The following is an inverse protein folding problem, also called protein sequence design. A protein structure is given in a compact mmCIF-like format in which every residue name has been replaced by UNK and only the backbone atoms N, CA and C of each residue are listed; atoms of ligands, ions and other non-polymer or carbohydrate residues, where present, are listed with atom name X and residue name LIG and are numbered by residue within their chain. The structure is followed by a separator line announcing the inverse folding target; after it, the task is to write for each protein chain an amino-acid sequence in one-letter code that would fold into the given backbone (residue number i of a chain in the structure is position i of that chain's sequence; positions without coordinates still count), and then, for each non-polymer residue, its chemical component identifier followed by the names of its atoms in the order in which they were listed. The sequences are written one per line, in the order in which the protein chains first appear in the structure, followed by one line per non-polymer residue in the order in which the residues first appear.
data_IF_328656193135
#
_entry.id   IF_328656193135
#
_cell.length_a   1.000
_cell.length_b   1.000
_cell.length_c   1.000
_cell.angle_alpha   90.00
_cell.angle_beta   90.00
_cell.angle_gamma   90.00
#
_symmetry.space_group_name_H-M   'P 1'
#
loop_
_entity.id
_entity.type
_entity.pdbx_description
1 polymer ?
2 non-polymer ?
3 water ?
#
# COMPACT_ATOMS: atom_id res chain seq x y z
N UNK A 5 17.99 -25.10 -16.66
CA UNK A 5 17.16 -25.17 -15.38
C UNK A 5 17.14 -23.84 -14.63
N UNK A 6 15.96 -23.45 -14.16
CA UNK A 6 15.82 -22.18 -13.43
C UNK A 6 15.64 -22.44 -11.99
N UNK A 7 16.14 -21.50 -11.22
CA UNK A 7 16.01 -21.50 -9.76
C UNK A 7 16.43 -22.88 -9.13
N UNK A 8 17.50 -23.44 -9.63
CA UNK A 8 18.02 -24.74 -9.14
C UNK A 8 16.94 -25.84 -9.07
N UNK A 9 15.97 -25.80 -9.99
CA UNK A 9 14.87 -26.73 -10.07
C UNK A 9 14.14 -26.88 -8.74
N UNK A 10 14.12 -25.82 -7.92
CA UNK A 10 13.42 -25.90 -6.63
C UNK A 10 11.92 -26.10 -6.86
N UNK A 11 11.25 -26.85 -5.93
CA UNK A 11 9.83 -27.12 -6.08
C UNK A 11 8.98 -25.84 -5.83
N UNK A 12 7.71 -25.91 -6.24
CA UNK A 12 6.75 -24.75 -6.12
C UNK A 12 6.67 -24.14 -4.69
N UNK A 13 6.95 -24.94 -3.68
CA UNK A 13 6.74 -24.52 -2.29
C UNK A 13 8.09 -24.23 -1.58
N UNK A 14 9.18 -24.08 -2.35
CA UNK A 14 10.49 -23.67 -1.79
C UNK A 14 10.40 -22.30 -1.13
N UNK A 15 11.10 -22.16 -0.01
CA UNK A 15 11.11 -20.88 0.67
C UNK A 15 12.55 -20.36 0.71
N UNK A 16 12.75 -19.04 0.66
CA UNK A 16 14.10 -18.43 0.76
C UNK A 16 14.83 -18.84 2.03
N UNK A 17 16.13 -19.04 1.95
CA UNK A 17 16.94 -19.40 3.13
C UNK A 17 18.34 -18.75 3.00
N UNK A 18 18.43 -17.46 3.26
CA UNK A 18 19.75 -16.80 3.12
C UNK A 18 20.71 -17.42 4.11
N UNK A 19 21.92 -17.81 3.65
CA UNK A 19 22.69 -18.77 4.45
C UNK A 19 23.16 -18.24 5.80
N UNK A 20 23.31 -16.93 5.95
CA UNK A 20 23.70 -16.34 7.24
C UNK A 20 22.54 -15.73 8.04
N UNK A 21 21.30 -15.87 7.56
CA UNK A 21 20.16 -15.41 8.31
C UNK A 21 20.21 -13.93 8.72
N UNK A 22 19.61 -13.65 9.87
CA UNK A 22 19.47 -12.31 10.48
C UNK A 22 20.78 -11.53 10.77
N UNK A 23 21.90 -12.24 10.90
CA UNK A 23 23.22 -11.60 11.07
C UNK A 23 23.90 -11.42 9.73
N UNK A 24 23.13 -11.46 8.65
CA UNK A 24 23.69 -11.15 7.34
C UNK A 24 23.69 -9.62 7.05
N UNK A 25 24.54 -9.29 6.08
CA UNK A 25 24.75 -7.89 5.66
C UNK A 25 24.35 -7.60 4.22
N UNK A 26 24.18 -8.65 3.38
CA UNK A 26 24.24 -8.54 1.91
C UNK A 26 22.92 -8.00 1.49
N UNK A 27 22.93 -6.92 0.74
CA UNK A 27 21.75 -6.20 0.47
C UNK A 27 21.04 -6.75 -0.76
N UNK A 28 19.75 -6.50 -0.80
CA UNK A 28 18.91 -6.95 -1.92
C UNK A 28 19.27 -6.19 -3.16
N UNK A 29 19.51 -6.88 -4.30
CA UNK A 29 19.88 -6.08 -5.51
C UNK A 29 18.80 -5.20 -6.04
N UNK A 30 17.56 -5.46 -5.65
CA UNK A 30 16.47 -4.73 -6.27
C UNK A 30 15.53 -4.02 -5.30
N UNK A 31 15.86 -3.98 -4.01
CA UNK A 31 15.01 -3.29 -3.03
C UNK A 31 15.98 -2.59 -2.05
N UNK A 32 15.80 -1.29 -1.88
CA UNK A 32 16.62 -0.54 -0.96
C UNK A 32 16.23 -0.84 0.49
N UNK A 33 17.24 -1.13 1.32
CA UNK A 33 17.02 -1.52 2.73
C UNK A 33 16.26 -0.43 3.50
N UNK A 34 16.65 0.83 3.32
CA UNK A 34 15.94 1.92 4.01
C UNK A 34 14.48 1.98 3.61
N UNK A 35 14.22 1.86 2.31
CA UNK A 35 12.85 1.93 1.78
C UNK A 35 11.96 0.81 2.34
N UNK A 36 12.51 -0.40 2.43
CA UNK A 36 11.81 -1.50 3.02
C UNK A 36 11.49 -1.29 4.49
N UNK A 37 12.45 -0.73 5.25
CA UNK A 37 12.18 -0.45 6.70
C UNK A 37 11.05 0.54 6.84
N UNK A 38 11.06 1.59 6.01
CA UNK A 38 9.99 2.61 6.05
C UNK A 38 8.63 2.09 5.62
N UNK A 39 8.61 1.33 4.53
CA UNK A 39 7.35 0.74 3.95
C UNK A 39 6.75 -0.29 4.87
N UNK A 40 7.58 -1.24 5.32
CA UNK A 40 7.10 -2.34 6.21
C UNK A 40 6.91 -1.83 7.66
N UNK A 41 7.81 -1.00 8.15
CA UNK A 41 7.53 -0.29 9.40
C UNK A 41 8.34 -0.65 10.60
N UNK A 42 9.33 -1.53 10.45
CA UNK A 42 10.19 -1.92 11.56
C UNK A 42 11.62 -1.68 11.24
N UNK A 43 12.38 -1.25 12.24
CA UNK A 43 13.81 -1.12 12.07
C UNK A 43 14.54 -2.40 11.64
N UNK A 44 15.56 -2.24 10.79
CA UNK A 44 16.36 -3.37 10.26
C UNK A 44 17.43 -3.84 11.23
N UNK A 45 17.42 -5.13 11.50
CA UNK A 45 18.50 -5.80 12.18
C UNK A 45 19.50 -6.38 11.18
N UNK A 46 19.01 -6.90 10.08
CA UNK A 46 19.90 -7.53 9.10
C UNK A 46 19.08 -8.00 7.93
N UNK A 47 19.78 -8.54 6.92
CA UNK A 47 19.12 -9.00 5.71
C UNK A 47 20.00 -9.94 4.96
N UNK A 48 19.41 -10.78 4.10
CA UNK A 48 20.24 -11.69 3.24
C UNK A 48 19.54 -12.00 1.95
N UNK A 49 20.28 -12.64 1.07
CA UNK A 49 19.85 -12.99 -0.22
C UNK A 49 20.06 -14.52 -0.36
N UNK A 50 19.22 -15.13 -1.20
CA UNK A 50 19.27 -16.55 -1.46
C UNK A 50 19.44 -16.67 -2.94
N UNK A 51 20.67 -16.99 -3.36
CA UNK A 51 21.04 -17.04 -4.77
C UNK A 51 20.73 -18.38 -5.42
N UNK A 52 20.01 -19.25 -4.71
CA UNK A 52 19.46 -20.47 -5.42
C UNK A 52 18.53 -20.14 -6.57
N UNK A 53 17.89 -18.98 -6.45
CA UNK A 53 16.92 -18.49 -7.44
C UNK A 53 17.67 -17.67 -8.47
N UNK A 54 17.26 -17.75 -9.73
CA UNK A 54 17.91 -16.92 -10.79
C UNK A 54 17.97 -15.44 -10.33
N UNK A 55 16.83 -14.92 -9.88
CA UNK A 55 16.77 -13.64 -9.19
C UNK A 55 16.83 -13.92 -7.72
N UNK A 56 17.90 -13.47 -7.05
CA UNK A 56 17.97 -13.86 -5.63
C UNK A 56 16.79 -13.44 -4.83
N UNK A 57 16.33 -14.31 -3.94
CA UNK A 57 15.31 -13.99 -2.96
C UNK A 57 15.95 -13.11 -1.90
N UNK A 58 15.17 -12.19 -1.33
CA UNK A 58 15.71 -11.22 -0.35
C UNK A 58 14.86 -11.38 0.92
N UNK A 59 15.54 -11.43 2.05
CA UNK A 59 14.85 -11.55 3.35
C UNK A 59 15.34 -10.48 4.31
N UNK A 60 14.38 -9.87 5.03
CA UNK A 60 14.66 -8.73 5.82
C UNK A 60 14.14 -8.98 7.24
N UNK A 61 15.04 -8.79 8.18
CA UNK A 61 14.79 -9.02 9.59
C UNK A 61 14.80 -7.76 10.42
N UNK A 62 13.88 -7.71 11.36
CA UNK A 62 13.91 -6.77 12.49
C UNK A 62 14.14 -7.56 13.76
N UNK A 63 13.66 -7.08 14.91
CA UNK A 63 13.95 -7.76 16.14
C UNK A 63 13.32 -9.17 16.30
N UNK A 64 12.13 -9.43 15.74
CA UNK A 64 11.62 -10.81 15.91
C UNK A 64 12.48 -11.89 15.27
N UNK A 65 12.29 -13.12 15.69
CA UNK A 65 12.97 -14.25 15.04
C UNK A 65 12.54 -14.40 13.55
N UNK A 66 11.23 -14.39 13.33
CA UNK A 66 10.64 -14.46 11.99
C UNK A 66 10.96 -13.15 11.21
N UNK A 67 11.30 -13.27 9.94
CA UNK A 67 11.62 -12.04 9.21
C UNK A 67 10.47 -11.01 9.18
N UNK A 68 10.81 -9.74 8.98
CA UNK A 68 9.74 -8.73 8.82
C UNK A 68 9.14 -8.81 7.40
N UNK A 69 9.95 -9.15 6.42
CA UNK A 69 9.49 -9.26 5.02
C UNK A 69 10.37 -10.25 4.28
N UNK A 70 9.74 -10.97 3.40
CA UNK A 70 10.44 -11.89 2.52
C UNK A 70 9.95 -11.65 1.10
N UNK A 71 10.90 -11.56 0.15
CA UNK A 71 10.54 -11.30 -1.23
C UNK A 71 11.18 -12.38 -2.06
N UNK A 72 10.32 -13.10 -2.79
CA UNK A 72 10.75 -14.21 -3.61
C UNK A 72 10.27 -14.11 -5.06
N UNK A 73 11.25 -14.16 -5.98
CA UNK A 73 11.06 -14.18 -7.41
C UNK A 73 11.33 -15.56 -8.00
N UNK A 74 10.34 -16.15 -8.69
CA UNK A 74 10.43 -17.51 -9.18
C UNK A 74 10.36 -17.51 -10.71
N UNK A 75 11.26 -18.16 -11.33
CA UNK A 75 11.13 -18.40 -12.77
C UNK A 75 10.83 -19.88 -12.91
N UNK A 76 9.58 -20.20 -13.16
CA UNK A 76 9.14 -21.61 -13.26
C UNK A 76 9.27 -22.13 -14.70
N UNK A 77 9.33 -23.47 -14.88
CA UNK A 77 9.36 -24.12 -16.23
C UNK A 77 8.13 -23.92 -17.05
N UNK A 78 7.03 -23.54 -16.40
CA UNK A 78 5.78 -23.20 -17.10
C UNK A 78 4.92 -22.23 -16.28
N UNK A 79 3.93 -21.68 -16.98
CA UNK A 79 2.93 -20.78 -16.37
C UNK A 79 2.10 -21.57 -15.37
N UNK A 80 1.76 -22.80 -15.73
CA UNK A 80 1.06 -23.69 -14.81
C UNK A 80 1.75 -23.80 -13.47
N UNK A 81 3.06 -24.00 -13.54
CA UNK A 81 3.83 -24.10 -12.31
C UNK A 81 3.92 -22.73 -11.56
N UNK A 82 3.99 -21.63 -12.29
CA UNK A 82 3.97 -20.30 -11.66
C UNK A 82 2.64 -20.11 -10.96
N UNK A 83 1.55 -20.59 -11.54
CA UNK A 83 0.23 -20.50 -10.88
C UNK A 83 0.18 -21.34 -9.63
N UNK A 84 0.84 -22.49 -9.62
CA UNK A 84 0.86 -23.38 -8.46
C UNK A 84 1.54 -22.70 -7.27
N UNK A 85 2.62 -21.99 -7.55
CA UNK A 85 3.33 -21.16 -6.55
C UNK A 85 2.38 -20.10 -5.96
N UNK A 86 1.75 -19.35 -6.84
CA UNK A 86 0.88 -18.29 -6.43
C UNK A 86 -0.30 -18.84 -5.58
N UNK A 87 -0.91 -19.96 -6.02
CA UNK A 87 -2.02 -20.56 -5.31
C UNK A 87 -1.57 -21.16 -4.00
N UNK A 88 -0.34 -21.63 -3.93
CA UNK A 88 0.19 -22.12 -2.64
C UNK A 88 0.38 -20.98 -1.65
N UNK A 89 0.99 -19.86 -2.11
CA UNK A 89 1.28 -18.72 -1.24
C UNK A 89 0.02 -17.95 -0.83
N UNK A 90 -0.96 -17.91 -1.75
CA UNK A 90 -2.21 -17.13 -1.63
C UNK A 90 -3.38 -17.99 -2.05
N UNK A 91 -3.88 -18.83 -1.11
CA UNK A 91 -4.90 -19.84 -1.51
C UNK A 91 -6.20 -19.16 -2.00
N UNK A 92 -6.87 -19.85 -2.93
CA UNK A 92 -7.98 -19.34 -3.69
C UNK A 92 -9.08 -19.00 -2.72
N UNK A 93 -9.28 -19.79 -1.67
CA UNK A 93 -10.40 -19.50 -0.76
C UNK A 93 -10.13 -18.66 0.44
N UNK A 94 -8.91 -18.15 0.57
CA UNK A 94 -8.54 -17.40 1.76
C UNK A 94 -7.95 -16.05 1.41
N UNK A 95 -7.88 -15.70 0.12
CA UNK A 95 -7.27 -14.48 -0.27
C UNK A 95 -8.17 -13.82 -1.33
N UNK A 96 -7.89 -12.54 -1.58
CA UNK A 96 -8.62 -11.76 -2.57
C UNK A 96 -7.76 -11.52 -3.79
N UNK A 97 -8.40 -11.16 -4.92
CA UNK A 97 -7.57 -11.04 -6.10
C UNK A 97 -6.54 -9.94 -5.96
N UNK A 98 -5.38 -10.20 -6.53
CA UNK A 98 -4.31 -9.22 -6.71
C UNK A 98 -4.06 -9.18 -8.18
N UNK A 99 -4.24 -7.99 -8.76
CA UNK A 99 -4.09 -7.85 -10.22
C UNK A 99 -3.19 -6.70 -10.60
N UNK A 100 -2.24 -6.37 -9.74
CA UNK A 100 -1.33 -5.27 -10.03
C UNK A 100 0.14 -5.80 -9.84
N UNK A 101 1.08 -5.26 -10.59
CA UNK A 101 0.92 -4.33 -11.71
C UNK A 101 0.25 -4.97 -12.95
N UNK A 102 -0.09 -4.13 -13.91
CA UNK A 102 -0.87 -4.63 -15.02
C UNK A 102 -0.17 -5.82 -15.73
N UNK A 103 -0.96 -6.88 -15.96
CA UNK A 103 -0.47 -8.08 -16.60
C UNK A 103 -0.20 -9.19 -15.60
N UNK A 104 -0.27 -8.88 -14.29
CA UNK A 104 0.01 -9.85 -13.21
C UNK A 104 -1.29 -10.25 -12.58
N UNK A 105 -1.32 -11.45 -12.00
CA UNK A 105 -2.52 -12.02 -11.39
C UNK A 105 -2.18 -12.95 -10.24
N UNK A 106 -2.95 -12.91 -9.19
CA UNK A 106 -2.72 -13.82 -8.11
C UNK A 106 -3.65 -13.42 -6.95
N UNK A 107 -3.13 -13.36 -5.74
CA UNK A 107 -3.94 -13.09 -4.50
C UNK A 107 -3.18 -12.32 -3.44
N UNK A 108 -3.93 -11.81 -2.47
CA UNK A 108 -3.40 -10.98 -1.43
C UNK A 108 -4.32 -11.11 -0.21
N UNK A 109 -3.77 -10.91 0.97
CA UNK A 109 -4.48 -11.07 2.24
C UNK A 109 -3.60 -10.42 3.32
N UNK A 110 -4.25 -9.75 4.27
CA UNK A 110 -3.55 -9.17 5.39
C UNK A 110 -4.34 -9.56 6.65
N UNK A 111 -3.73 -10.29 7.60
CA UNK A 111 -4.42 -10.71 8.86
C UNK A 111 -3.55 -10.46 10.07
N UNK A 112 -3.95 -10.93 11.26
CA UNK A 112 -3.16 -10.75 12.47
C UNK A 112 -1.77 -11.43 12.35
N UNK A 113 -1.71 -12.52 11.57
CA UNK A 113 -0.50 -13.38 11.38
C UNK A 113 0.54 -12.83 10.38
N UNK A 114 0.16 -11.76 9.66
CA UNK A 114 0.96 -11.20 8.59
C UNK A 114 0.19 -11.05 7.29
N UNK A 115 0.92 -10.80 6.19
CA UNK A 115 0.29 -10.44 4.95
C UNK A 115 1.02 -11.19 3.87
N UNK A 116 0.37 -11.38 2.74
CA UNK A 116 0.97 -11.94 1.54
C UNK A 116 0.46 -11.24 0.29
N UNK A 117 1.30 -11.23 -0.73
CA UNK A 117 0.93 -10.69 -1.99
C UNK A 117 1.68 -11.53 -3.00
N UNK A 118 0.92 -12.24 -3.82
CA UNK A 118 1.47 -13.24 -4.74
C UNK A 118 0.85 -13.16 -6.10
N UNK A 119 1.69 -12.92 -7.12
CA UNK A 119 1.21 -12.76 -8.46
C UNK A 119 2.09 -13.44 -9.46
N UNK A 120 1.49 -13.84 -10.56
CA UNK A 120 2.29 -14.35 -11.70
C UNK A 120 1.92 -13.70 -13.00
N UNK A 121 2.86 -13.82 -13.93
CA UNK A 121 2.78 -13.29 -15.27
C UNK A 121 3.55 -14.32 -16.07
N UNK A 122 2.84 -15.08 -16.90
CA UNK A 122 3.51 -16.13 -17.66
C UNK A 122 4.16 -17.10 -16.65
N UNK A 123 5.41 -17.52 -16.87
CA UNK A 123 6.00 -18.45 -15.95
C UNK A 123 6.77 -17.81 -14.78
N UNK A 124 6.66 -16.52 -14.61
CA UNK A 124 7.32 -15.83 -13.52
C UNK A 124 6.34 -15.60 -12.39
N UNK A 125 6.79 -15.92 -11.17
CA UNK A 125 5.98 -15.60 -9.99
C UNK A 125 6.77 -14.70 -9.01
N UNK A 126 6.07 -13.77 -8.36
CA UNK A 126 6.62 -12.86 -7.37
C UNK A 126 5.74 -12.98 -6.11
N UNK A 127 6.33 -13.36 -4.98
CA UNK A 127 5.59 -13.49 -3.71
C UNK A 127 6.29 -12.62 -2.65
N UNK A 128 5.52 -11.90 -1.86
CA UNK A 128 6.07 -11.12 -0.81
C UNK A 128 5.19 -11.46 0.39
N UNK A 129 5.87 -11.78 1.49
CA UNK A 129 5.26 -11.98 2.77
C UNK A 129 5.75 -10.82 3.65
N UNK A 130 4.86 -10.32 4.48
CA UNK A 130 5.20 -9.34 5.49
C UNK A 130 4.69 -9.80 6.85
N UNK A 131 5.37 -9.38 7.91
CA UNK A 131 4.93 -9.70 9.28
C UNK A 131 3.85 -8.74 9.74
N UNK A 132 3.50 -7.77 8.88
CA UNK A 132 2.51 -6.73 9.19
C UNK A 132 1.11 -7.14 8.75
N UNK A 133 0.10 -6.47 9.29
CA UNK A 133 -1.26 -6.85 9.04
C UNK A 133 -1.83 -6.27 7.77
N UNK A 134 -1.14 -5.30 7.20
CA UNK A 134 -1.61 -4.56 5.99
C UNK A 134 -1.07 -5.11 4.74
N UNK A 135 -1.92 -5.69 3.88
CA UNK A 135 -1.47 -6.34 2.65
C UNK A 135 -0.94 -5.26 1.65
N UNK A 136 -1.37 -3.99 1.84
CA UNK A 136 -0.82 -2.92 1.07
C UNK A 136 0.70 -2.88 1.17
N UNK A 137 1.28 -3.20 2.33
CA UNK A 137 2.73 -3.16 2.47
C UNK A 137 3.46 -4.16 1.55
N UNK A 138 2.93 -5.36 1.52
CA UNK A 138 3.38 -6.46 0.70
C UNK A 138 3.16 -6.11 -0.78
N UNK A 139 2.04 -5.50 -1.06
CA UNK A 139 1.73 -5.08 -2.45
C UNK A 139 2.74 -4.05 -2.96
N UNK A 140 3.10 -3.08 -2.13
CA UNK A 140 4.07 -2.02 -2.52
C UNK A 140 5.43 -2.59 -2.77
N UNK A 141 5.83 -3.52 -1.91
CA UNK A 141 7.09 -4.21 -2.09
C UNK A 141 7.11 -5.06 -3.37
N UNK A 142 6.05 -5.82 -3.64
CA UNK A 142 6.01 -6.63 -4.86
C UNK A 142 6.10 -5.77 -6.08
N UNK A 143 5.31 -4.70 -6.12
CA UNK A 143 5.33 -3.77 -7.24
C UNK A 143 6.69 -3.14 -7.48
N UNK A 144 7.36 -2.77 -6.39
CA UNK A 144 8.66 -2.18 -6.48
C UNK A 144 9.69 -3.14 -6.99
N UNK A 145 9.65 -4.38 -6.51
CA UNK A 145 10.60 -5.42 -6.99
C UNK A 145 10.37 -5.65 -8.47
N UNK A 146 9.11 -5.81 -8.87
CA UNK A 146 8.80 -6.01 -10.26
C UNK A 146 9.32 -4.84 -11.14
N UNK A 147 9.05 -3.59 -10.71
CA UNK A 147 9.59 -2.43 -11.43
C UNK A 147 11.15 -2.46 -11.50
N UNK A 148 11.80 -2.65 -10.38
CA UNK A 148 13.27 -2.65 -10.34
C UNK A 148 13.89 -3.76 -11.17
N UNK A 149 13.24 -4.91 -11.21
CA UNK A 149 13.78 -6.02 -12.04
C UNK A 149 13.40 -5.97 -13.52
N UNK A 150 12.52 -5.06 -13.92
CA UNK A 150 12.11 -4.99 -15.30
C UNK A 150 11.27 -6.20 -15.72
N UNK A 151 10.47 -6.77 -14.81
CA UNK A 151 9.70 -8.00 -15.12
C UNK A 151 8.35 -7.66 -15.75
N UNK B 5 -13.87 10.07 23.33
CA UNK B 5 -13.05 9.33 22.26
C UNK B 5 -13.47 9.60 20.81
N UNK B 6 -12.57 10.08 20.01
CA UNK B 6 -12.85 10.41 18.59
C UNK B 6 -12.33 9.35 17.68
N UNK B 7 -13.03 9.18 16.54
CA UNK B 7 -12.63 8.26 15.48
C UNK B 7 -12.25 6.87 16.05
N UNK B 8 -12.97 6.37 17.03
CA UNK B 8 -12.68 5.03 17.60
C UNK B 8 -11.22 4.83 18.10
N UNK B 9 -10.58 5.92 18.51
CA UNK B 9 -9.21 5.95 18.99
C UNK B 9 -8.24 5.34 17.98
N UNK B 10 -8.57 5.42 16.71
CA UNK B 10 -7.69 4.80 15.73
C UNK B 10 -6.36 5.56 15.70
N UNK B 11 -5.23 4.88 15.49
CA UNK B 11 -3.96 5.58 15.40
C UNK B 11 -3.82 6.48 14.13
N UNK B 12 -2.78 7.32 14.17
CA UNK B 12 -2.57 8.36 13.16
C UNK B 12 -2.48 7.80 11.76
N UNK B 13 -2.07 6.52 11.65
CA UNK B 13 -1.87 5.90 10.32
C UNK B 13 -3.01 4.96 9.97
N UNK B 14 -4.17 5.08 10.61
CA UNK B 14 -5.30 4.28 10.11
C UNK B 14 -5.71 4.69 8.64
N UNK B 15 -6.13 3.66 7.85
CA UNK B 15 -6.66 3.86 6.52
C UNK B 15 -8.15 3.41 6.49
N UNK B 16 -8.98 4.07 5.68
CA UNK B 16 -10.36 3.65 5.51
C UNK B 16 -10.49 2.22 5.02
N UNK B 17 -11.44 1.54 5.60
CA UNK B 17 -11.75 0.16 5.23
C UNK B 17 -13.28 0.00 5.27
N UNK B 18 -13.98 0.41 4.22
CA UNK B 18 -15.47 0.24 4.18
C UNK B 18 -15.85 -1.26 4.14
N UNK B 19 -16.94 -1.67 4.82
CA UNK B 19 -17.48 -3.08 4.88
C UNK B 19 -18.13 -3.62 3.64
N UNK B 25 -21.97 0.02 -3.25
CA UNK B 25 -22.36 1.48 -3.30
C UNK B 25 -23.12 2.00 -2.03
N UNK B 26 -22.48 2.79 -1.18
CA UNK B 26 -23.15 3.60 -0.13
C UNK B 26 -22.63 4.99 -0.30
N UNK B 27 -23.51 5.96 -0.43
CA UNK B 27 -23.08 7.30 -0.78
C UNK B 27 -22.22 8.00 0.32
N UNK B 28 -21.27 8.79 -0.13
CA UNK B 28 -20.48 9.68 0.75
C UNK B 28 -21.40 10.82 1.14
N UNK B 29 -21.63 11.06 2.45
CA UNK B 29 -22.58 12.09 2.91
C UNK B 29 -22.21 13.52 2.58
N UNK B 30 -20.95 13.76 2.25
CA UNK B 30 -20.49 15.14 2.02
C UNK B 30 -19.81 15.37 0.65
N UNK B 31 -19.78 14.35 -0.23
CA UNK B 31 -19.28 14.47 -1.60
C UNK B 31 -20.25 13.76 -2.55
N UNK B 32 -20.70 14.45 -3.58
CA UNK B 32 -21.51 13.86 -4.61
C UNK B 32 -20.67 13.00 -5.56
N UNK B 33 -21.20 11.83 -5.87
CA UNK B 33 -20.53 10.80 -6.66
C UNK B 33 -20.17 11.28 -8.09
N UNK B 34 -21.16 11.84 -8.78
CA UNK B 34 -20.91 12.38 -10.14
C UNK B 34 -19.77 13.43 -10.15
N UNK B 35 -19.78 14.29 -9.14
CA UNK B 35 -18.78 15.36 -9.06
C UNK B 35 -17.39 14.78 -8.87
N UNK B 36 -17.28 13.77 -8.01
CA UNK B 36 -16.03 13.04 -7.82
C UNK B 36 -15.56 12.41 -9.13
N UNK B 37 -16.45 11.75 -9.87
CA UNK B 37 -16.12 11.13 -11.12
C UNK B 37 -15.59 12.17 -12.09
N UNK B 38 -16.25 13.32 -12.20
CA UNK B 38 -15.84 14.38 -13.13
C UNK B 38 -14.55 15.01 -12.68
N UNK B 39 -14.42 15.24 -11.38
CA UNK B 39 -13.18 15.88 -10.86
C UNK B 39 -11.94 14.97 -11.01
N UNK B 40 -12.08 13.73 -10.54
CA UNK B 40 -10.96 12.80 -10.56
C UNK B 40 -10.70 12.22 -11.96
N UNK B 41 -11.79 11.95 -12.68
CA UNK B 41 -11.67 11.67 -14.12
C UNK B 41 -11.98 10.25 -14.51
N UNK B 42 -12.34 9.38 -13.55
CA UNK B 42 -12.71 7.98 -13.89
C UNK B 42 -14.16 7.68 -13.60
N UNK B 43 -14.81 6.83 -14.42
CA UNK B 43 -16.20 6.43 -14.16
C UNK B 43 -16.35 5.69 -12.84
N UNK B 44 -17.44 5.91 -12.12
CA UNK B 44 -17.64 5.27 -10.81
C UNK B 44 -18.16 3.84 -10.95
N UNK B 45 -17.48 2.90 -10.29
CA UNK B 45 -17.93 1.54 -10.21
C UNK B 45 -18.75 1.31 -8.98
N UNK B 46 -18.27 1.83 -7.87
CA UNK B 46 -19.01 1.89 -6.64
C UNK B 46 -18.25 2.69 -5.59
N UNK B 47 -18.77 2.69 -4.37
CA UNK B 47 -18.23 3.51 -3.30
C UNK B 47 -18.70 3.08 -1.95
N UNK B 48 -17.86 3.31 -0.95
CA UNK B 48 -18.19 2.89 0.42
C UNK B 48 -17.81 3.91 1.47
N UNK B 49 -18.33 3.73 2.68
CA UNK B 49 -17.99 4.60 3.78
C UNK B 49 -17.44 3.80 4.94
N UNK B 50 -16.62 4.43 5.76
CA UNK B 50 -16.03 3.79 6.93
C UNK B 50 -16.43 4.65 8.10
N UNK B 51 -17.43 4.17 8.82
CA UNK B 51 -18.03 4.95 9.91
C UNK B 51 -17.29 4.86 11.25
N UNK B 52 -16.11 4.21 11.26
CA UNK B 52 -15.24 4.25 12.46
C UNK B 52 -14.76 5.63 12.79
N UNK B 53 -14.64 6.46 11.77
CA UNK B 53 -14.27 7.89 11.93
C UNK B 53 -15.53 8.74 12.20
N UNK B 54 -15.45 9.66 13.18
CA UNK B 54 -16.59 10.51 13.54
C UNK B 54 -17.34 10.98 12.26
N UNK B 55 -16.60 11.63 11.36
CA UNK B 55 -17.03 11.98 10.01
C UNK B 55 -16.60 10.82 9.14
N UNK B 56 -17.57 10.14 8.49
CA UNK B 56 -17.17 8.91 7.80
C UNK B 56 -16.17 9.15 6.68
N UNK B 57 -15.17 8.26 6.55
CA UNK B 57 -14.26 8.33 5.45
C UNK B 57 -14.96 7.80 4.21
N UNK B 58 -14.56 8.26 3.00
CA UNK B 58 -15.25 7.85 1.75
C UNK B 58 -14.28 7.31 0.78
N UNK B 59 -14.64 6.18 0.22
CA UNK B 59 -13.80 5.54 -0.76
C UNK B 59 -14.55 5.42 -2.06
N UNK B 60 -13.92 5.74 -3.17
CA UNK B 60 -14.57 5.82 -4.46
C UNK B 60 -13.80 4.96 -5.41
N UNK B 61 -14.47 3.95 -5.99
CA UNK B 61 -13.79 2.97 -6.90
C UNK B 61 -14.21 3.21 -8.31
N UNK B 62 -13.27 2.96 -9.20
CA UNK B 62 -13.55 2.81 -10.63
C UNK B 62 -13.05 1.40 -10.98
N UNK B 63 -12.62 1.19 -12.22
CA UNK B 63 -12.26 -0.15 -12.63
C UNK B 63 -10.94 -0.69 -11.98
N UNK B 64 -10.02 0.17 -11.53
CA UNK B 64 -8.83 -0.50 -10.96
C UNK B 64 -9.14 -1.20 -9.64
N UNK B 65 -8.31 -2.16 -9.21
CA UNK B 65 -8.52 -2.73 -7.88
C UNK B 65 -8.29 -1.71 -6.78
N UNK B 66 -7.30 -0.82 -6.91
CA UNK B 66 -7.13 0.27 -5.97
C UNK B 66 -8.13 1.43 -6.29
N UNK B 67 -8.69 2.02 -5.26
CA UNK B 67 -9.68 3.09 -5.48
C UNK B 67 -9.18 4.23 -6.27
N UNK B 68 -10.09 4.92 -6.95
CA UNK B 68 -9.75 6.11 -7.66
C UNK B 68 -9.52 7.28 -6.71
N UNK B 69 -10.21 7.29 -5.58
CA UNK B 69 -10.05 8.40 -4.65
C UNK B 69 -10.48 7.95 -3.24
N UNK B 70 -9.76 8.43 -2.24
CA UNK B 70 -10.06 8.16 -0.86
C UNK B 70 -10.06 9.50 -0.07
N UNK B 71 -11.09 9.75 0.73
CA UNK B 71 -11.18 10.94 1.49
C UNK B 71 -11.38 10.56 2.95
N UNK B 72 -10.49 11.08 3.79
CA UNK B 72 -10.51 10.74 5.18
C UNK B 72 -10.38 12.02 5.99
N UNK B 73 -11.36 12.16 6.88
CA UNK B 73 -11.43 13.22 7.88
C UNK B 73 -11.04 12.67 9.24
N UNK B 74 -9.99 13.22 9.87
CA UNK B 74 -9.58 12.80 11.22
C UNK B 74 -9.91 13.87 12.28
N UNK B 75 -10.56 13.48 13.38
CA UNK B 75 -10.60 14.31 14.56
C UNK B 75 -9.68 13.65 15.58
N UNK B 76 -8.51 14.22 15.73
CA UNK B 76 -7.50 13.72 16.66
C UNK B 76 -7.66 14.28 18.09
N UNK B 77 -7.07 13.59 19.11
CA UNK B 77 -7.10 14.14 20.50
C UNK B 77 -6.27 15.38 20.68
N UNK B 78 -5.46 15.78 19.71
CA UNK B 78 -4.71 16.98 19.82
C UNK B 78 -4.25 17.50 18.48
N UNK B 79 -3.86 18.75 18.45
CA UNK B 79 -3.32 19.32 17.23
C UNK B 79 -2.03 18.60 16.81
N UNK B 80 -1.21 18.22 17.77
CA UNK B 80 0.05 17.55 17.45
C UNK B 80 -0.24 16.28 16.73
N UNK B 81 -1.26 15.58 17.19
CA UNK B 81 -1.63 14.32 16.54
C UNK B 81 -2.28 14.52 15.14
N UNK B 82 -2.96 15.65 14.92
CA UNK B 82 -3.41 15.96 13.51
C UNK B 82 -2.25 16.28 12.60
N UNK B 83 -1.25 16.97 13.11
CA UNK B 83 -0.07 17.25 12.34
C UNK B 83 0.60 15.93 12.02
N UNK B 84 0.59 14.99 12.97
CA UNK B 84 1.20 13.69 12.72
C UNK B 84 0.52 12.98 11.55
N UNK B 85 -0.82 13.04 11.51
CA UNK B 85 -1.53 12.49 10.37
C UNK B 85 -1.04 13.10 9.05
N UNK B 86 -1.01 14.42 9.00
CA UNK B 86 -0.58 15.12 7.77
C UNK B 86 0.83 14.79 7.34
N UNK B 87 1.77 14.77 8.30
CA UNK B 87 3.15 14.48 7.98
C UNK B 87 3.35 12.99 7.56
N UNK B 88 2.49 12.10 8.04
CA UNK B 88 2.52 10.74 7.56
C UNK B 88 2.03 10.59 6.16
N UNK B 89 0.87 11.19 5.85
CA UNK B 89 0.30 11.22 4.48
C UNK B 89 1.15 11.96 3.46
N UNK B 90 1.72 13.11 3.89
CA UNK B 90 2.41 14.02 3.01
C UNK B 90 3.77 14.36 3.60
N UNK B 91 4.77 13.47 3.46
CA UNK B 91 6.05 13.62 4.18
C UNK B 91 6.74 14.96 3.88
N UNK B 92 7.30 15.55 4.94
CA UNK B 92 7.97 16.86 4.86
C UNK B 92 9.02 16.93 3.75
N UNK B 93 9.79 15.88 3.56
CA UNK B 93 10.88 15.97 2.57
C UNK B 93 10.57 15.65 1.12
N UNK B 94 9.37 15.14 0.86
CA UNK B 94 8.99 14.74 -0.50
C UNK B 94 7.70 15.37 -1.01
N UNK B 95 7.18 16.39 -0.34
CA UNK B 95 5.90 17.01 -0.72
C UNK B 95 6.11 18.51 -0.66
N UNK B 96 5.28 19.27 -1.37
CA UNK B 96 5.28 20.72 -1.28
C UNK B 96 4.15 21.20 -0.36
N UNK B 97 4.26 22.41 0.19
CA UNK B 97 3.24 22.93 1.07
C UNK B 97 1.83 23.01 0.45
N UNK B 98 0.82 22.88 1.29
CA UNK B 98 -0.57 22.98 0.91
C UNK B 98 -1.13 23.85 2.00
N UNK B 99 -1.69 24.99 1.63
CA UNK B 99 -2.12 25.99 2.63
C UNK B 99 -3.52 26.48 2.29
N UNK B 100 -4.26 25.66 1.58
CA UNK B 100 -5.66 25.90 1.30
C UNK B 100 -6.55 24.76 1.78
N UNK B 101 -7.78 25.11 2.22
CA UNK B 101 -8.29 26.51 2.26
C UNK B 101 -7.70 27.34 3.40
N UNK B 102 -8.06 28.62 3.48
CA UNK B 102 -7.43 29.52 4.44
C UNK B 102 -7.53 29.00 5.86
N UNK B 103 -6.39 28.97 6.55
CA UNK B 103 -6.28 28.47 7.90
C UNK B 103 -5.81 27.00 8.00
N UNK B 104 -5.71 26.28 6.87
CA UNK B 104 -5.27 24.89 6.86
C UNK B 104 -3.83 24.84 6.38
N UNK B 105 -3.11 23.80 6.80
CA UNK B 105 -1.71 23.64 6.52
C UNK B 105 -1.27 22.18 6.40
N UNK B 106 -0.42 21.92 5.42
CA UNK B 106 0.01 20.57 5.09
C UNK B 106 0.83 20.48 3.84
N UNK B 107 0.61 19.39 3.11
CA UNK B 107 1.43 19.01 2.03
C UNK B 107 0.64 18.40 0.86
N UNK B 108 1.24 18.43 -0.30
CA UNK B 108 0.64 17.82 -1.49
C UNK B 108 1.77 17.34 -2.38
N UNK B 109 1.48 16.34 -3.20
CA UNK B 109 2.40 15.82 -4.21
C UNK B 109 1.66 14.89 -5.18
N UNK B 110 2.30 14.67 -6.30
CA UNK B 110 2.01 13.58 -7.20
C UNK B 110 3.26 12.76 -7.46
N UNK B 111 3.02 11.52 -7.87
CA UNK B 111 4.01 10.66 -8.50
C UNK B 111 3.29 9.57 -9.30
N UNK B 112 3.99 8.47 -9.63
CA UNK B 112 3.46 7.39 -10.51
C UNK B 112 2.11 6.87 -10.00
N UNK B 113 2.13 6.46 -8.73
CA UNK B 113 1.00 5.75 -8.12
C UNK B 113 -0.16 6.66 -7.72
N UNK B 114 -0.07 7.96 -8.01
CA UNK B 114 -1.14 8.87 -7.64
C UNK B 114 -0.76 10.23 -7.05
N UNK B 115 -1.66 10.80 -6.23
CA UNK B 115 -1.46 12.11 -5.69
C UNK B 115 -2.06 12.11 -4.31
N UNK B 116 -1.60 13.08 -3.53
CA UNK B 116 -2.10 13.28 -2.17
C UNK B 116 -2.21 14.75 -1.85
N UNK B 117 -3.21 15.09 -1.03
CA UNK B 117 -3.34 16.41 -0.52
C UNK B 117 -3.81 16.21 0.95
N UNK B 118 -3.00 16.70 1.90
CA UNK B 118 -3.20 16.52 3.31
C UNK B 118 -3.01 17.80 4.07
N UNK B 119 -4.06 18.22 4.78
CA UNK B 119 -3.99 19.44 5.51
C UNK B 119 -4.59 19.34 6.86
N UNK B 120 -4.16 20.21 7.74
CA UNK B 120 -4.57 20.21 9.11
C UNK B 120 -4.93 21.63 9.65
N UNK B 121 -5.87 21.70 10.60
CA UNK B 121 -6.28 22.90 11.25
C UNK B 121 -6.76 22.53 12.65
N UNK B 122 -6.05 22.99 13.66
CA UNK B 122 -6.28 22.48 15.02
C UNK B 122 -6.12 20.96 15.07
N UNK B 123 -7.03 20.26 15.79
CA UNK B 123 -7.01 18.82 15.96
C UNK B 123 -7.63 18.05 14.77
N UNK B 124 -7.91 18.68 13.64
CA UNK B 124 -8.61 18.05 12.56
C UNK B 124 -7.66 17.96 11.39
N UNK B 125 -7.62 16.79 10.77
CA UNK B 125 -6.87 16.61 9.55
C UNK B 125 -7.78 16.09 8.41
N UNK B 126 -7.50 16.52 7.19
CA UNK B 126 -8.21 16.03 6.03
C UNK B 126 -7.16 15.54 5.04
N UNK B 127 -7.33 14.31 4.57
CA UNK B 127 -6.43 13.67 3.68
C UNK B 127 -7.24 13.13 2.52
N UNK B 128 -6.85 13.54 1.33
CA UNK B 128 -7.34 13.00 0.09
C UNK B 128 -6.22 12.34 -0.70
N UNK B 129 -6.42 11.07 -1.00
CA UNK B 129 -5.60 10.40 -2.01
C UNK B 129 -6.33 10.22 -3.28
N UNK B 130 -5.63 10.30 -4.41
CA UNK B 130 -6.21 10.05 -5.71
C UNK B 130 -5.28 9.14 -6.48
N UNK B 131 -5.84 8.38 -7.42
CA UNK B 131 -5.01 7.52 -8.31
C UNK B 131 -4.51 8.30 -9.53
N UNK B 132 -4.85 9.57 -9.59
CA UNK B 132 -4.43 10.48 -10.68
C UNK B 132 -3.15 11.17 -10.29
N UNK B 133 -2.34 11.55 -11.27
CA UNK B 133 -1.07 12.21 -10.96
C UNK B 133 -1.17 13.70 -10.59
N UNK B 134 -2.30 14.31 -10.88
CA UNK B 134 -2.53 15.75 -10.61
C UNK B 134 -2.98 16.00 -9.20
N UNK B 135 -2.14 16.61 -8.36
CA UNK B 135 -2.54 16.83 -6.95
C UNK B 135 -3.65 17.86 -6.90
N UNK B 136 -3.82 18.63 -7.98
CA UNK B 136 -4.92 19.59 -8.02
C UNK B 136 -6.29 18.93 -7.83
N UNK B 137 -6.45 17.71 -8.34
CA UNK B 137 -7.66 16.96 -8.17
C UNK B 137 -7.91 16.65 -6.70
N UNK B 138 -6.88 16.19 -5.99
CA UNK B 138 -6.96 15.92 -4.53
C UNK B 138 -7.32 17.20 -3.71
N UNK B 139 -6.67 18.32 -4.08
CA UNK B 139 -6.90 19.66 -3.56
C UNK B 139 -8.35 20.07 -3.69
N UNK B 140 -8.95 19.89 -4.87
CA UNK B 140 -10.32 20.34 -5.12
C UNK B 140 -11.28 19.50 -4.26
N UNK B 141 -11.03 18.21 -4.22
CA UNK B 141 -11.77 17.32 -3.33
C UNK B 141 -11.68 17.62 -1.87
N UNK B 142 -10.46 17.92 -1.40
CA UNK B 142 -10.27 18.26 -0.02
C UNK B 142 -11.02 19.51 0.29
N UNK B 143 -10.83 20.52 -0.57
CA UNK B 143 -11.55 21.81 -0.36
C UNK B 143 -13.06 21.64 -0.30
N UNK B 144 -13.59 20.80 -1.20
CA UNK B 144 -15.02 20.59 -1.24
C UNK B 144 -15.55 19.87 0.00
N UNK B 145 -14.84 18.86 0.46
CA UNK B 145 -15.19 18.16 1.69
C UNK B 145 -15.22 19.16 2.86
N UNK B 146 -14.16 19.92 3.05
CA UNK B 146 -14.07 20.88 4.14
C UNK B 146 -15.25 21.84 4.12
N UNK B 147 -15.57 22.40 2.96
CA UNK B 147 -16.75 23.28 2.78
C UNK B 147 -18.05 22.58 3.12
N UNK B 148 -18.26 21.38 2.58
CA UNK B 148 -19.53 20.69 2.84
C UNK B 148 -19.74 20.32 4.31
N UNK B 149 -18.67 19.98 4.99
CA UNK B 149 -18.68 19.68 6.39
C UNK B 149 -18.61 20.85 7.33
N UNK B 150 -18.32 22.06 6.84
CA UNK B 150 -18.21 23.23 7.68
C UNK B 150 -17.07 23.13 8.66
N UNK B 151 -15.95 22.52 8.24
CA UNK B 151 -14.78 22.43 9.07
C UNK B 151 -13.95 23.69 9.01
X LIG C 1 6.92 -13.15 7.85
X LIG C 1 7.96 -13.62 8.73
X LIG C 1 7.57 -12.59 6.58
X LIG C 1 8.44 -13.46 5.83
X LIG D 1 -6.64 6.51 -3.90
X LIG D 1 -6.93 5.88 -2.64
X LIG D 1 -5.52 5.72 -4.60
X LIG D 1 -5.87 4.33 -4.66
#
# INVERSE_FOLDING_TARGET
SNAXVHDSALPFDALPMPPQGREGFEECPYLDSQWVADTNGQRMTGQGVDTRFDTPACVFWSYPEAPQATVMVRHMPSEEEAIRVVDWAAPIDTTEPAEEPDGWSGGRAGHEEGAVYAVQKGPVAVVVWSNQQQSLKAELMAKEAIARLGL
SNAXVHDSALPFDALPMPPQGREGFEECPYLDSQWVADTNGQRMTGQGVDTRFDTPACVFWSYPEAPQATVMVRHMPSEEEAIRVVDWAAPIDTTEPAEEPDGWSGGRAGHEEGAVYAVQKGPVAVVVWSNQQQSLKAELMAKEAIARLGL
EDO C1 O1 C2 O2
EDO C1 O1 C2 O2
#
